data_IF_382168768498
#
_entry.id   IF_382168768498
#
_cell.length_a   1.000
_cell.length_b   1.000
_cell.length_c   1.000
_cell.angle_alpha   90.00
_cell.angle_beta   90.00
_cell.angle_gamma   90.00
#
_symmetry.space_group_name_H-M   'P 1'
#
loop_
_entity.id
_entity.type
_entity.pdbx_description
1 polymer ?
#
# COMPACT_ATOMS: atom_id res chain seq x y z
N UNK A 1 -35.14 -9.74 28.88
CA UNK A 1 -34.79 -8.57 28.43
C UNK A 1 -32.86 -8.65 28.02
N UNK A 2 -32.33 -9.81 29.02
CA UNK A 2 -30.97 -10.57 28.72
C UNK A 2 -30.80 -11.18 27.46
N UNK A 3 -31.56 -11.59 26.35
CA UNK A 3 -31.66 -12.08 25.37
C UNK A 3 -31.51 -11.27 24.09
N UNK A 4 -31.72 -9.71 23.88
CA UNK A 4 -31.36 -8.64 23.82
C UNK A 4 -30.15 -8.03 23.40
N UNK A 5 -29.54 -7.89 24.52
CA UNK A 5 -27.91 -7.54 25.18
C UNK A 5 -27.08 -8.38 24.18
N UNK A 6 -27.93 -10.07 24.43
CA UNK A 6 -26.61 -10.83 23.84
C UNK A 6 -26.94 -10.53 22.26
N UNK A 7 -28.19 -10.72 21.56
CA UNK A 7 -27.91 -10.28 20.25
C UNK A 7 -27.40 -9.23 19.51
N UNK A 8 -27.77 -8.11 20.36
CA UNK A 8 -27.11 -6.70 20.49
C UNK A 8 -25.17 -7.15 20.06
N UNK A 9 -25.00 -7.99 21.25
CA UNK A 9 -23.66 -8.11 21.35
C UNK A 9 -23.26 -8.90 20.43
N UNK A 10 -24.12 -10.13 19.49
CA UNK A 10 -23.74 -10.82 18.51
C UNK A 10 -23.50 -10.49 17.40
N UNK A 11 -24.76 -9.17 17.17
CA UNK A 11 -24.64 -8.61 15.93
C UNK A 11 -23.48 -7.61 15.69
N UNK A 12 -22.46 -6.63 16.97
CA UNK A 12 -21.66 -6.15 16.87
C UNK A 12 -20.18 -7.10 16.64
N UNK A 13 -19.99 -8.13 16.93
CA UNK A 13 -19.52 -9.30 16.85
C UNK A 13 -18.98 -9.71 15.06
N UNK A 14 -20.31 -9.77 14.55
CA UNK A 14 -20.15 -9.78 12.95
C UNK A 14 -19.76 -8.75 12.80
N UNK A 15 -20.30 -7.35 12.90
CA UNK A 15 -19.72 -6.66 12.15
C UNK A 15 -18.65 -6.43 12.55
N UNK A 16 -17.66 -6.38 13.36
CA UNK A 16 -16.06 -6.16 13.75
C UNK A 16 -15.50 -7.82 12.56
N UNK A 17 -16.14 -8.38 12.51
CA UNK A 17 -15.38 -9.74 11.58
C UNK A 17 -15.40 -9.21 10.41
N UNK A 18 -17.00 -8.45 10.03
CA UNK A 18 -16.82 -7.93 8.48
C UNK A 18 -16.16 -6.94 8.02
N UNK A 19 -15.59 -5.83 9.40
CA UNK A 19 -15.15 -4.61 9.08
C UNK A 19 -13.32 -5.17 8.78
N UNK A 20 -13.10 -6.22 10.01
CA UNK A 20 -11.74 -6.52 10.12
C UNK A 20 -11.34 -7.04 8.54
N UNK A 21 -12.38 -7.87 8.08
CA UNK A 21 -11.76 -8.94 6.68
C UNK A 21 -11.74 -7.97 5.48
N UNK A 22 -12.63 -6.55 5.82
CA UNK A 22 -12.83 -5.48 4.87
C UNK A 22 -11.63 -5.26 4.98
N UNK A 23 -11.10 -4.69 5.93
CA UNK A 23 -9.55 -3.97 6.51
C UNK A 23 -8.50 -4.47 5.63
N UNK A 24 -8.30 -5.88 6.14
CA UNK A 24 -7.49 -6.59 6.00
C UNK A 24 -7.30 -7.00 3.95
N UNK A 25 -8.21 -7.15 3.77
CA UNK A 25 -8.63 -7.17 2.20
C UNK A 25 -8.38 -5.70 1.17
N UNK A 26 -8.70 -4.87 2.02
CA UNK A 26 -8.09 -3.40 1.69
C UNK A 26 -6.36 -3.86 1.56
N UNK A 27 -5.86 -3.76 2.97
CA UNK A 27 -4.29 -4.09 2.76
C UNK A 27 -3.53 -4.65 2.23
N UNK A 28 -4.30 -6.02 1.86
CA UNK A 28 -3.81 -6.95 1.15
C UNK A 28 -3.49 -6.18 -0.69
N UNK A 29 -4.48 -5.82 -0.92
CA UNK A 29 -4.73 -5.38 -2.35
C UNK A 29 -3.70 -4.14 -2.42
N UNK A 30 -4.10 -2.97 -1.48
CA UNK A 30 -2.89 -1.86 -1.25
C UNK A 30 -1.14 -2.14 -1.51
N UNK A 31 -1.03 -3.24 -0.56
CA UNK A 31 0.54 -4.08 -0.49
C UNK A 31 0.62 -4.75 -1.86
N UNK A 32 -0.20 -5.25 -2.81
CA UNK A 32 0.14 -6.16 -4.03
C UNK A 32 0.00 -4.67 -5.07
N UNK A 33 -0.61 -3.89 -4.56
CA UNK A 33 -0.42 -2.85 -5.87
C UNK A 33 0.61 -1.86 -5.58
N UNK A 34 1.15 -1.72 -4.31
CA UNK A 34 2.59 -1.61 -4.02
C UNK A 34 3.68 -2.23 -4.06
N UNK A 35 3.57 -3.88 -3.96
CA UNK A 35 4.82 -4.29 -4.87
C UNK A 35 4.66 -4.62 -6.42
N UNK A 36 3.49 -4.26 -7.31
CA UNK A 36 3.58 -4.04 -8.78
C UNK A 36 3.60 -2.67 -8.95
N UNK A 37 3.72 -1.76 -7.87
CA UNK A 37 3.98 -0.18 -8.22
C UNK A 37 5.17 0.44 -7.71
N UNK A 38 6.09 -0.65 -7.08
CA UNK A 38 7.47 -0.25 -6.58
C UNK A 38 8.78 0.07 -7.72
N UNK A 39 8.36 0.00 -8.96
CA UNK A 39 9.04 0.85 -9.86
C UNK A 39 8.23 1.78 -10.75
N UNK A 40 7.45 2.63 -10.20
CA UNK A 40 6.69 3.67 -10.59
C UNK A 40 6.68 4.98 -9.28
N UNK A 41 7.46 5.43 -8.83
CA UNK A 41 8.11 6.45 -7.87
C UNK A 41 7.36 7.89 -7.48
N UNK A 42 6.21 7.55 -8.78
CA UNK A 42 4.99 8.24 -8.62
C UNK A 42 3.67 8.27 -7.75
N UNK A 43 3.81 7.98 -6.55
CA UNK A 43 3.13 7.35 -5.35
C UNK A 43 1.90 8.59 -5.06
N UNK A 44 1.16 7.88 -6.06
CA UNK A 44 -0.85 8.65 -5.25
C UNK A 44 -0.71 8.40 -4.03
N UNK A 45 -0.56 9.15 -3.18
CA UNK A 45 -1.18 9.73 -1.59
C UNK A 45 -1.23 8.15 -1.58
N UNK A 46 -0.06 7.38 -0.77
CA UNK A 46 -0.32 6.17 0.04
C UNK A 46 -1.16 6.57 1.50
N UNK A 47 -2.53 5.88 1.79
CA UNK A 47 -3.86 6.53 2.84
C UNK A 47 -2.65 6.46 3.69
N UNK A 48 -2.49 7.13 4.53
CA UNK A 48 -1.39 7.45 5.71
C UNK A 48 -1.55 6.21 6.50
N UNK A 49 -0.78 5.38 6.61
CA UNK A 49 -0.66 4.12 7.64
C UNK A 49 -1.50 3.84 8.82
N UNK A 50 -1.50 5.29 9.54
CA UNK A 50 -1.97 5.61 10.75
C UNK A 50 -3.92 4.97 10.17
N UNK A 51 -4.52 5.44 9.38
CA UNK A 51 -5.81 5.75 9.07
C UNK A 51 -6.20 4.19 9.34
N UNK A 52 -5.73 2.76 8.55
CA UNK A 52 -5.75 1.61 8.78
C UNK A 52 -5.80 1.24 9.99
N UNK A 53 -4.34 1.59 10.95
CA UNK A 53 -4.16 1.03 11.92
C UNK A 53 -5.39 1.31 12.79
N UNK A 54 -5.58 2.79 12.81
CA UNK A 54 -7.07 3.33 13.67
C UNK A 54 -8.14 2.70 13.04
N UNK A 55 -8.82 2.39 12.05
CA UNK A 55 -9.34 1.77 12.08
C UNK A 55 -9.88 -0.34 12.29
N UNK A 56 -8.18 -0.05 12.19
CA UNK A 56 -8.21 -2.08 12.98
C UNK A 56 -8.83 -2.33 14.27
N UNK A 57 -8.15 -1.00 15.45
CA UNK A 57 -8.13 -1.05 16.14
C UNK A 57 -9.60 -0.59 16.73
N UNK A 58 -10.68 0.38 16.28
CA UNK A 58 -11.47 0.42 16.25
C UNK A 58 -12.42 -0.80 15.79
N UNK A 59 -12.46 -1.64 15.18
CA UNK A 59 -12.92 -2.67 14.60
C UNK A 59 -13.07 -3.82 16.04
N UNK A 60 -11.60 -4.20 16.53
CA UNK A 60 -11.32 -4.45 17.36
C UNK A 60 -12.00 -4.83 18.93
N UNK A 61 -12.08 -3.07 19.30
CA UNK A 61 -13.01 -2.48 20.19
C UNK A 61 -14.22 -2.84 19.85
N UNK A 62 -14.99 -2.71 18.97
CA UNK A 62 -16.12 -3.03 18.82
C UNK A 62 -16.52 -4.41 18.25
N UNK A 63 -15.70 -5.09 18.11
CA UNK A 63 -15.45 -6.61 18.56
C UNK A 63 -16.15 -7.09 20.29
N UNK A 64 -14.92 -6.64 21.04
CA UNK A 64 -14.84 -6.56 22.15
C UNK A 64 -15.97 -6.71 23.32
N UNK A 65 -16.30 -5.18 22.87
CA UNK A 65 -17.62 -4.53 23.29
C UNK A 65 -19.23 -6.12 22.82
N UNK A 66 -18.77 -6.32 21.06
CA UNK A 66 -19.52 -7.21 21.22
C UNK A 66 -19.68 -8.55 22.29
N UNK A 67 -18.56 -9.05 22.14
CA UNK A 67 -18.34 -10.35 23.20
C UNK A 67 -18.83 -9.93 24.16
N UNK A 68 -18.55 -9.01 25.04
CA UNK A 68 -18.85 -8.73 26.33
C UNK A 68 -20.51 -8.60 26.73
N UNK A 69 -21.04 -8.33 25.89
CA UNK A 69 -22.65 -8.26 25.74
C UNK A 69 -23.06 -9.43 25.25
N UNK A 70 -22.42 -10.29 24.78
CA UNK A 70 -22.71 -11.61 24.81
C UNK A 70 -22.88 -12.27 25.50
N UNK A 71 -21.81 -12.62 26.51
CA UNK A 71 -21.74 -13.18 27.85
C UNK A 71 -22.02 -12.69 29.30
N UNK A 72 -22.60 -11.57 28.82
CA UNK A 72 -23.25 -10.37 29.58
C UNK A 72 -22.87 -9.79 31.01
N UNK A 73 -21.33 -9.72 30.60
CA UNK A 73 -20.40 -9.29 31.42
C UNK A 73 -20.63 -7.80 31.83
N UNK A 74 -20.75 -7.74 32.95
CA UNK A 74 -20.59 -6.18 33.81
C UNK A 74 -19.74 -5.26 33.45
N UNK A 75 -18.92 -5.33 32.52
CA UNK A 75 -18.16 -4.55 31.86
C UNK A 75 -18.18 -4.13 30.57
N UNK A 76 -19.23 -4.71 30.01
CA UNK A 76 -19.89 -4.24 28.69
C UNK A 76 -19.72 -2.64 28.79
N UNK A 77 -20.59 -2.36 29.45
CA UNK A 77 -21.05 -0.88 29.09
C UNK A 77 -20.02 0.19 29.12
N UNK A 78 -18.82 -0.20 29.62
CA UNK A 78 -17.66 0.55 29.75
C UNK A 78 -16.78 -0.18 28.86
N UNK A 79 -16.52 -1.01 28.00
CA UNK A 79 -15.79 -1.36 26.79
C UNK A 79 -16.77 -0.72 25.53
N UNK A 80 -17.86 -0.70 25.58
CA UNK A 80 -18.80 0.26 24.47
C UNK A 80 -18.29 1.60 24.48
N UNK A 81 -18.32 2.29 25.72
CA UNK A 81 -17.91 3.74 26.03
C UNK A 81 -16.99 3.78 25.46
N UNK A 82 -15.79 2.92 25.59
CA UNK A 82 -14.55 3.11 25.39
C UNK A 82 -14.51 2.92 23.94
N UNK A 83 -15.17 2.03 23.15
CA UNK A 83 -15.26 1.85 21.61
C UNK A 83 -15.88 2.93 20.97
N UNK A 84 -17.11 3.45 21.77
CA UNK A 84 -18.38 4.65 20.99
C UNK A 84 -17.03 6.15 21.13
N UNK A 85 -15.46 6.43 22.40
CA UNK A 85 -14.96 7.21 22.75
C UNK A 85 -13.71 7.02 21.21
N UNK A 86 -13.64 5.81 21.06
CA UNK A 86 -12.23 6.40 19.63
C UNK A 86 -12.95 5.96 18.73
N UNK A 87 -14.13 6.02 18.65
CA UNK A 87 -14.88 6.23 17.13
C UNK A 87 -15.69 7.50 17.06
N UNK A 88 -15.58 8.79 18.23
CA UNK A 88 -15.91 9.92 18.24
C UNK A 88 -14.36 10.79 18.13
N UNK A 89 -13.40 9.98 18.20
CA UNK A 89 -12.00 10.87 18.53
C UNK A 89 -11.60 9.92 16.74
N UNK A 90 -11.98 9.51 16.03
CA UNK A 90 -11.87 9.22 14.54
C UNK A 90 -12.30 9.97 13.91
N UNK A 91 -13.77 10.22 13.59
CA UNK A 91 -14.85 11.16 13.12
C UNK A 91 -14.36 12.35 13.18
N UNK A 92 -14.09 13.26 15.06
CA UNK A 92 -13.73 14.31 14.71
C UNK A 92 -12.23 15.02 14.56
N UNK A 93 -11.54 14.00 14.80
CA UNK A 93 -10.24 14.68 14.28
C UNK A 93 -9.31 13.48 13.59
N UNK A 94 -9.05 12.74 13.53
CA UNK A 94 -8.33 11.85 12.65
C UNK A 94 -9.02 11.95 11.44
N UNK A 95 -9.65 11.42 11.18
CA UNK A 95 -10.44 11.55 9.74
C UNK A 95 -10.33 13.17 9.25
N UNK A 96 -10.91 14.49 9.25
CA UNK A 96 -10.43 15.46 8.86
C UNK A 96 -8.73 15.88 8.92
N UNK A 97 -8.36 15.30 9.80
CA UNK A 97 -6.98 15.70 9.77
C UNK A 97 -5.35 15.15 9.37
N UNK A 98 -6.27 13.82 8.62
CA UNK A 98 -5.16 12.45 8.30
C UNK A 98 -5.83 11.95 7.13
N UNK A 99 -7.13 11.62 7.28
CA UNK A 99 -7.53 10.92 5.71
C UNK A 99 -8.27 11.79 4.80
N UNK A 100 -9.09 13.32 4.90
CA UNK A 100 -9.83 13.67 4.68
C UNK A 100 -8.69 14.68 3.98
N UNK A 101 -7.99 14.58 2.94
CA UNK A 101 -6.51 15.22 2.16
C UNK A 101 -7.34 17.04 1.85
N UNK A 102 -6.61 17.86 1.69
CA UNK A 102 -6.79 19.47 2.47
C UNK A 102 -7.76 19.72 0.62
N UNK A 103 -8.03 18.71 -0.19
CA UNK A 103 -9.58 19.39 -1.24
C UNK A 103 -10.58 18.96 -1.38
N UNK A 104 -11.58 19.64 -1.17
CA UNK A 104 -13.18 18.77 -1.45
C UNK A 104 -13.01 17.89 -1.82
N UNK A 105 -13.73 16.54 -0.77
CA UNK A 105 -14.24 15.69 -0.79
C UNK A 105 -15.20 15.27 -1.93
N UNK A 106 -14.69 14.34 -2.78
CA UNK A 106 -15.34 13.39 -3.28
C UNK A 106 -17.07 13.55 -2.83
N UNK A 107 -17.79 12.78 -4.14
CA UNK A 107 -19.82 12.52 -3.85
C UNK A 107 -19.45 11.05 -2.80
N UNK A 108 -18.38 10.35 -3.07
CA UNK A 108 -18.14 8.60 -2.75
C UNK A 108 -17.71 9.01 -1.25
N UNK A 109 -16.61 9.80 -1.00
CA UNK A 109 -16.07 10.02 0.53
C UNK A 109 -16.98 10.55 1.22
N UNK A 110 -18.11 11.38 0.54
CA UNK A 110 -19.34 11.97 1.69
C UNK A 110 -20.05 10.98 2.31
N UNK A 111 -20.42 10.36 0.91
CA UNK A 111 -21.42 9.32 1.27
C UNK A 111 -20.93 8.23 2.53
N UNK A 112 -19.17 7.77 2.22
CA UNK A 112 -18.90 6.88 3.07
C UNK A 112 -18.78 7.09 4.81
N UNK A 113 -18.31 8.75 4.62
CA UNK A 113 -18.85 9.53 6.34
C UNK A 113 -20.09 9.61 6.61
N UNK A 114 -20.87 9.75 5.64
CA UNK A 114 -22.48 9.83 6.27
C UNK A 114 -22.84 8.58 7.27
N UNK A 115 -22.06 7.22 6.28
CA UNK A 115 -22.83 6.11 6.89
C UNK A 115 -22.15 5.68 8.24
N UNK A 116 -20.95 6.40 8.09
CA UNK A 116 -19.73 5.62 9.24
C UNK A 116 -20.57 6.95 10.71
N UNK A 117 -20.68 7.97 10.55
CA UNK A 117 -21.70 8.83 11.11
C UNK A 117 -22.65 8.17 11.80
N UNK A 118 -23.97 8.02 10.77
CA UNK A 118 -24.96 7.14 10.67
C UNK A 118 -24.74 5.69 11.79
N UNK A 119 -23.85 4.91 11.26
CA UNK A 119 -23.50 3.56 11.76
C UNK A 119 -23.46 4.18 13.43
N UNK A 120 -22.13 5.03 13.78
CA UNK A 120 -21.58 5.71 15.40
C UNK A 120 -23.18 6.17 16.08
N UNK A 121 -23.91 6.92 15.38
CA UNK A 121 -25.27 6.93 16.13
C UNK A 121 -25.96 5.69 16.80
N UNK A 122 -26.00 4.35 15.85
CA UNK A 122 -26.62 3.43 16.40
C UNK A 122 -25.84 3.10 17.15
N UNK A 123 -24.60 3.02 17.21
CA UNK A 123 -23.28 2.53 18.61
C UNK A 123 -23.45 2.99 19.61
N UNK A 124 -23.90 4.35 19.64
CA UNK A 124 -24.32 5.17 20.57
C UNK A 124 -25.11 4.93 21.19
N UNK A 125 -26.49 4.37 20.68
CA UNK A 125 -27.58 4.12 21.53
C UNK A 125 -27.68 2.68 21.82
N UNK A 126 -27.14 1.45 21.12
CA UNK A 126 -26.42 0.48 21.84
C UNK A 126 -25.70 0.38 23.10
N UNK A 127 -24.93 1.63 23.19
CA UNK A 127 -24.12 1.81 24.10
C UNK A 127 -24.93 2.47 25.42
N UNK A 128 -25.96 3.02 24.80
CA UNK A 128 -27.06 3.89 26.09
C UNK A 128 -27.95 2.83 26.62
N UNK A 129 -28.09 1.96 25.77
CA UNK A 129 -29.23 0.49 26.05
C UNK A 129 -28.38 -0.23 26.79
N UNK A 130 -26.95 -0.76 26.73
CA UNK A 130 -26.52 -1.67 27.83
C UNK A 130 -25.70 -0.97 28.72
N UNK A 131 -25.93 0.08 28.77
CA UNK A 131 -25.44 1.23 30.27
C UNK A 131 -26.74 0.65 31.24
N UNK A 132 -28.19 1.13 30.29
CA UNK A 132 -29.25 1.08 30.97
C UNK A 132 -29.77 -0.08 31.52
N UNK A 133 -29.14 -1.08 30.80
CA UNK A 133 -29.17 -2.92 31.60
C UNK A 133 -28.15 -3.34 32.48
N UNK A 134 -27.20 -2.47 32.83
CA UNK A 134 -26.56 -2.49 33.53
C UNK A 134 -27.08 -2.24 35.32
N UNK A 135 -27.16 -1.18 34.62
CA UNK A 135 -28.06 -0.23 36.04
C UNK A 135 -29.21 -0.89 36.19
N UNK A 136 -29.73 -1.48 35.73
CA UNK A 136 -31.13 -2.63 36.03
C UNK A 136 -30.33 -4.04 36.97
N UNK A 137 -28.86 -4.17 36.98
CA UNK A 137 -27.97 -5.16 37.29
C UNK A 137 -28.38 -6.33 37.08
N UNK A 138 -28.86 -6.33 35.89
CA UNK A 138 -28.96 -7.88 34.95
C UNK A 138 -27.50 -8.48 33.83
N UNK A 139 -26.56 -7.72 34.17
CA UNK A 139 -26.08 -8.20 33.91
C UNK A 139 -24.97 -9.34 34.89
N UNK A 140 -24.52 -9.99 34.27
CA UNK A 140 -23.66 -10.95 34.98
C UNK A 140 -22.26 -10.21 35.92
N UNK A 141 -22.27 -10.25 37.24
CA UNK A 141 -21.57 -9.54 37.60
C UNK A 141 -19.54 -10.53 37.65
N UNK A 142 -18.56 -9.99 37.31
CA UNK A 142 -17.22 -11.05 37.16
C UNK A 142 -17.08 -11.78 38.11
N UNK A 143 -17.87 -11.80 39.42
CA UNK A 143 -17.66 -13.11 40.46
C UNK A 143 -18.48 -14.06 39.95
N UNK A 144 -19.38 -14.38 39.27
CA UNK A 144 -20.61 -15.04 38.74
C UNK A 144 -20.46 -15.71 37.35
N UNK A 145 -19.79 -15.01 36.66
CA UNK A 145 -18.89 -15.88 35.26
C UNK A 145 -18.72 -17.19 35.80
N UNK A 146 -19.67 -18.25 34.85
CA UNK A 146 -19.03 -19.72 34.76
C UNK A 146 -18.16 -19.61 34.10
N UNK A 147 -17.42 -20.94 33.96
CA UNK A 147 -16.03 -21.36 33.51
C UNK A 147 -15.73 -21.08 31.88
N UNK A 148 -17.02 -20.97 31.09
CA UNK A 148 -16.73 -21.32 30.14
C UNK A 148 -16.86 -19.89 29.23
N UNK A 149 -17.81 -19.06 30.28
CA UNK A 149 -17.88 -17.32 29.76
C UNK A 149 -16.37 -17.12 30.13
N UNK A 150 -15.55 -17.18 31.14
CA UNK A 150 -13.80 -17.26 31.18
C UNK A 150 -13.19 -17.52 30.36
N UNK A 151 -13.52 -18.90 29.71
CA UNK A 151 -12.54 -18.99 28.04
C UNK A 151 -12.71 -18.27 27.10
N UNK A 152 -14.40 -17.95 26.67
CA UNK A 152 -14.71 -16.89 25.87
C UNK A 152 -14.15 -15.54 26.22
N UNK A 153 -13.88 -15.21 27.92
CA UNK A 153 -13.43 -13.69 28.16
C UNK A 153 -11.70 -13.75 27.72
N UNK A 154 -10.92 -14.46 28.52
CA UNK A 154 -9.68 -15.04 28.01
C UNK A 154 -9.06 -14.83 26.80
N UNK A 155 -10.02 -15.86 26.08
CA UNK A 155 -9.53 -15.85 24.43
C UNK A 155 -9.27 -14.45 24.10
N UNK A 156 -10.91 -13.96 23.83
CA UNK A 156 -10.79 -12.27 23.00
C UNK A 156 -9.85 -11.88 23.75
N UNK A 157 -9.70 -11.47 25.12
CA UNK A 157 -8.11 -11.04 25.62
C UNK A 157 -6.69 -11.14 25.14
N UNK A 158 -6.66 -12.73 25.24
CA UNK A 158 -5.39 -13.05 24.53
C UNK A 158 -5.54 -12.92 22.97
N UNK A 159 -6.22 -12.49 22.85
CA UNK A 159 -6.27 -12.62 20.99
C UNK A 159 -6.02 -10.77 20.88
N UNK A 160 -6.65 -10.21 21.79
CA UNK A 160 -6.64 -8.98 21.33
C UNK A 160 -4.45 -8.31 22.27
N UNK A 161 -4.46 -9.32 22.78
CA UNK A 161 -3.33 -9.05 23.51
C UNK A 161 -1.95 -9.21 22.49
N UNK A 162 -2.09 -10.04 21.69
CA UNK A 162 -1.76 -11.07 20.93
C UNK A 162 -1.33 -10.00 19.66
N UNK A 163 -2.94 -9.74 18.92
CA UNK A 163 -3.07 -8.47 17.88
C UNK A 163 -2.41 -7.16 18.59
N UNK A 164 -2.23 -6.49 19.66
CA UNK A 164 -2.34 -4.99 19.88
C UNK A 164 -0.50 -5.46 20.14
N UNK A 165 -0.06 -6.42 20.61
CA UNK A 165 1.56 -6.53 20.87
C UNK A 165 2.44 -6.79 19.20
N UNK A 166 1.15 -7.39 18.17
CA UNK A 166 1.87 -7.49 16.75
C UNK A 166 2.19 -6.34 16.19
N UNK A 167 1.25 -4.93 16.61
CA UNK A 167 0.58 -3.87 16.42
C UNK A 167 1.78 -2.74 16.70
N UNK A 168 2.03 -2.84 18.08
CA UNK A 168 3.11 -2.42 18.41
C UNK A 168 4.85 -2.59 17.96
N UNK A 169 4.77 -3.60 17.62
CA UNK A 169 5.93 -4.10 17.07
C UNK A 169 6.00 -3.76 16.03
N UNK A 170 5.09 -3.72 15.32
CA UNK A 170 5.20 -3.41 13.43
C UNK A 170 4.82 -1.45 14.03
N UNK A 171 4.65 -0.62 14.55
CA UNK A 171 4.73 0.77 15.38
C UNK A 171 6.57 0.91 15.25
N UNK A 172 6.78 -0.03 16.29
CA UNK A 172 8.20 0.59 16.79
C UNK A 172 9.24 0.36 15.64
N UNK A 173 9.13 -0.73 14.30
CA UNK A 173 9.85 -0.86 13.75
C UNK A 173 9.76 0.22 12.50
N UNK A 174 8.58 0.69 12.79
CA UNK A 174 8.26 2.73 11.78
C UNK A 174 8.66 3.12 11.96
N UNK A 175 8.56 2.96 13.59
CA UNK A 175 9.49 4.99 14.50
C UNK A 175 10.69 4.59 14.37
N UNK A 176 11.17 3.74 13.98
CA UNK A 176 12.90 3.59 14.76
C UNK A 176 13.43 3.43 13.36
N UNK A 177 12.80 3.96 11.94
CA UNK A 177 13.17 3.71 10.97
C UNK A 177 14.01 2.24 10.65
N UNK A 178 13.89 1.65 11.23
CA UNK A 178 14.29 -0.05 10.67
C UNK A 178 13.25 -0.18 9.34
N UNK A 179 13.54 -0.88 8.22
CA UNK A 179 12.49 -1.30 7.17
C UNK A 179 12.04 -2.27 7.98
N UNK A 180 10.86 -2.94 7.68
CA UNK A 180 9.70 -3.66 7.78
C UNK A 180 10.58 -5.12 7.74
N UNK A 181 11.48 -5.56 8.05
CA UNK A 181 12.43 -6.65 7.83
C UNK A 181 11.32 -7.99 8.34
N UNK A 182 10.39 -8.59 6.64
CA UNK A 182 9.78 -9.76 6.92
C UNK A 182 11.32 -10.73 8.39
N UNK A 183 10.38 -11.05 8.93
CA UNK A 183 11.70 -12.43 10.19
C UNK A 183 12.23 -13.07 9.22
N UNK A 184 12.38 -13.03 8.08
CA UNK A 184 13.01 -14.01 7.25
C UNK A 184 14.34 -12.77 6.59
N UNK A 185 14.62 -12.11 6.90
CA UNK A 185 15.28 -10.87 6.02
C UNK A 185 16.73 -11.06 7.09
N UNK A 186 16.84 -11.26 7.87
CA UNK A 186 17.77 -11.22 9.13
C UNK A 186 18.74 -12.01 9.02
N UNK A 187 19.34 -13.03 8.12
CA UNK A 187 19.84 -13.72 7.84
C UNK A 187 20.21 -14.05 6.16
N UNK A 188 19.88 -13.02 5.58
CA UNK A 188 20.25 -12.90 3.91
C UNK A 188 20.16 -11.70 3.71
N UNK A 189 20.70 -10.88 4.24
CA UNK A 189 22.43 -9.77 3.94
C UNK A 189 23.48 -10.76 3.67
N UNK A 190 23.35 -12.07 2.92
CA UNK A 190 24.59 -11.79 2.02
C UNK A 190 24.31 -9.95 0.86
N UNK A 191 25.62 -9.31 1.11
CA UNK A 191 25.93 -8.87 0.10
C UNK A 191 25.55 -9.21 -1.09
N UNK A 192 24.56 -8.95 -1.85
CA UNK A 192 24.19 -9.33 -2.87
C UNK A 192 25.39 -8.45 -3.60
N UNK A 193 25.90 -9.78 -4.25
CA UNK A 193 27.10 -9.29 -5.17
C UNK A 193 26.06 -8.39 -6.02
N UNK A 194 26.48 -7.12 -6.42
CA UNK A 194 25.99 -6.70 -7.03
C UNK A 194 26.51 -6.83 -8.76
N UNK A 195 25.78 -7.78 -9.14
CA UNK A 195 26.42 -8.43 -10.43
C UNK A 195 25.67 -7.42 -11.62
N UNK A 196 26.56 -6.54 -11.81
CA UNK A 196 26.31 -4.99 -12.97
C UNK A 196 26.14 -6.05 -14.05
N UNK A 197 25.18 -6.18 -14.93
CA UNK A 197 24.88 -6.90 -16.08
C UNK A 197 25.67 -5.93 -17.40
N UNK A 198 26.25 -6.78 -18.11
CA UNK A 198 27.24 -6.66 -19.03
C UNK A 198 26.35 -5.61 -20.04
N UNK A 199 25.38 -5.17 -20.05
CA UNK A 199 24.48 -4.92 -21.22
C UNK A 199 23.22 -4.73 -20.46
N UNK A 200 22.36 -3.31 -20.38
CA UNK A 200 21.24 -2.87 -20.02
C UNK A 200 20.71 -2.75 -21.15
N UNK A 201 19.30 -2.84 -21.15
CA UNK A 201 18.06 -2.35 -22.10
C UNK A 201 17.21 -1.69 -21.13
N UNK A 202 17.13 -0.27 -22.14
CA UNK A 202 15.83 0.78 -20.77
C UNK A 202 14.69 0.58 -22.48
N UNK A 203 13.85 0.26 -21.36
CA UNK A 203 12.22 0.09 -22.28
C UNK A 203 11.33 0.71 -21.35
N UNK A 204 10.01 0.82 -21.93
CA UNK A 204 9.29 1.56 -21.36
C UNK A 204 8.45 0.04 -20.56
N UNK A 205 8.16 0.09 -19.11
CA UNK A 205 7.47 -1.35 -18.90
C UNK A 205 6.51 -1.01 -17.61
N UNK A 206 5.87 -0.42 -17.39
CA UNK A 206 4.24 -0.16 -16.39
C UNK A 206 4.70 -0.30 -14.97
N UNK A 207 5.48 -1.66 -14.87
CA UNK A 207 5.41 -2.95 -13.36
C UNK A 207 6.81 -2.83 -13.35
N UNK A 208 7.81 -2.91 -14.51
CA UNK A 208 9.10 -3.49 -14.24
C UNK A 208 10.34 -2.41 -14.33
N UNK A 209 9.99 -1.15 -14.31
CA UNK A 209 10.78 -0.25 -14.42
C UNK A 209 11.29 0.09 -15.70
N UNK A 210 12.40 0.60 -15.67
CA UNK A 210 12.66 1.42 -17.08
C UNK A 210 14.27 0.46 -17.58
N UNK A 211 14.50 -0.12 -16.22
CA UNK A 211 16.20 -1.07 -16.76
C UNK A 211 16.25 -2.21 -16.47
N UNK A 212 16.68 -2.94 -17.89
CA UNK A 212 16.66 -4.59 -17.54
C UNK A 212 18.21 -5.11 -18.15
N UNK A 213 18.28 -6.23 -17.24
CA UNK A 213 19.00 -6.52 -17.93
C UNK A 213 18.98 -7.47 -19.58
N UNK A 214 19.86 -7.51 -20.53
CA UNK A 214 19.71 -7.14 -21.96
C UNK A 214 19.54 -8.88 -21.90
N UNK A 215 20.52 -9.54 -21.13
CA UNK A 215 20.88 -10.66 -21.79
C UNK A 215 20.10 -12.11 -21.04
N UNK A 216 19.35 -11.44 -19.94
CA UNK A 216 18.04 -12.23 -19.33
C UNK A 216 17.18 -11.81 -19.49
N UNK A 217 16.62 -10.45 -19.93
CA UNK A 217 15.17 -9.58 -19.94
C UNK A 217 14.64 -9.41 -18.31
N UNK A 218 15.55 -9.58 -17.51
CA UNK A 218 14.74 -9.31 -16.12
C UNK A 218 15.40 -8.11 -15.71
N UNK A 219 13.88 -7.21 -15.15
CA UNK A 219 14.47 -5.89 -14.24
C UNK A 219 15.48 -5.68 -13.45
N UNK A 220 16.22 -4.95 -13.45
CA UNK A 220 17.65 -4.59 -12.97
C UNK A 220 16.79 -3.58 -11.79
N UNK A 221 16.28 -4.15 -10.30
CA UNK A 221 15.62 -3.92 -9.19
C UNK A 221 16.91 -2.36 -8.99
N UNK A 222 16.35 -1.76 -8.16
CA UNK A 222 16.99 -0.43 -7.33
C UNK A 222 18.45 0.02 -8.68
N UNK A 223 17.80 0.21 -9.95
CA UNK A 223 18.76 0.53 -10.80
C UNK A 223 19.07 2.52 -10.56
N UNK A 224 18.28 3.29 -10.39
CA UNK A 224 18.55 4.45 -10.05
C UNK A 224 19.46 4.33 -8.83
N UNK A 225 19.45 3.88 -7.60
CA UNK A 225 20.31 3.40 -6.64
C UNK A 225 21.83 3.32 -6.82
N UNK A 226 21.39 2.22 -7.99
CA UNK A 226 23.10 1.19 -8.49
C UNK A 226 23.89 2.28 -9.17
N UNK A 227 23.19 2.87 -10.05
CA UNK A 227 24.03 3.89 -11.09
C UNK A 227 24.23 5.57 -10.34
N UNK A 228 23.28 5.56 -9.10
CA UNK A 228 23.55 6.68 -8.37
C UNK A 228 22.91 7.92 -9.07
N UNK A 229 21.80 7.78 -9.40
CA UNK A 229 21.32 8.82 -10.82
C UNK A 229 20.96 9.81 -9.90
N UNK A 230 20.55 10.91 -10.37
CA UNK A 230 19.90 12.23 -9.28
C UNK A 230 18.53 12.25 -9.81
N UNK A 231 17.97 12.93 -9.31
CA UNK A 231 16.00 13.13 -9.09
C UNK A 231 15.94 13.88 -10.01
N UNK A 232 16.94 14.52 -11.10
CA UNK A 232 16.14 15.23 -12.21
C UNK A 232 16.75 14.44 -14.12
N UNK A 233 17.19 13.18 -13.47
CA UNK A 233 17.23 12.07 -14.59
C UNK A 233 16.07 11.25 -14.45
N UNK A 234 16.13 10.83 -13.12
CA UNK A 234 14.27 10.55 -12.83
C UNK A 234 13.16 10.65 -13.31
N UNK A 235 13.41 12.32 -12.58
CA UNK A 235 12.26 12.95 -13.66
C UNK A 235 12.02 12.82 -15.04
N UNK A 236 12.78 12.33 -15.19
CA UNK A 236 13.21 12.73 -17.31
C UNK A 236 12.43 11.17 -17.37
N UNK A 237 12.80 10.37 -16.87
CA UNK A 237 12.33 8.84 -17.16
C UNK A 237 10.44 9.05 -16.76
N UNK A 238 10.61 9.51 -15.44
CA UNK A 238 9.13 9.72 -15.08
C UNK A 238 8.39 10.72 -16.24
N UNK A 239 8.68 11.59 -16.32
CA UNK A 239 8.38 12.15 -18.04
C UNK A 239 7.94 11.67 -19.27
N UNK A 240 9.34 10.75 -19.30
CA UNK A 240 8.85 9.75 -20.57
C UNK A 240 7.98 8.89 -20.45
N UNK A 241 7.29 8.36 -19.31
CA UNK A 241 6.54 7.05 -18.64
C UNK A 241 5.40 7.90 -18.87
N UNK A 242 4.65 8.90 -18.43
CA UNK A 242 3.83 9.63 -18.23
C UNK A 242 3.27 10.49 -19.99
N UNK A 243 3.84 10.51 -20.71
CA UNK A 243 3.46 10.79 -21.79
C UNK A 243 3.57 9.43 -22.60
N UNK A 244 4.35 8.31 -22.29
CA UNK A 244 3.74 7.00 -22.62
C UNK A 244 2.39 6.68 -22.45
N UNK A 245 2.15 6.62 -20.90
CA UNK A 245 1.00 6.28 -20.37
C UNK A 245 -0.51 7.20 -20.96
N UNK A 246 -0.29 8.51 -20.94
CA UNK A 246 -1.12 9.15 -21.94
C UNK A 246 -1.47 8.92 -23.14
N UNK A 247 -0.82 8.62 -24.01
CA UNK A 247 -1.30 8.71 -25.93
C UNK A 247 -1.58 6.99 -25.95
N UNK A 248 -0.90 5.64 -25.00
CA UNK A 248 -1.48 4.73 -25.09
C UNK A 248 -2.63 3.76 -25.13
N UNK A 249 -3.20 3.17 -26.09
CA UNK A 249 -4.19 3.40 -26.30
C UNK A 249 -5.01 1.75 -25.04
N UNK A 250 -5.55 2.26 -23.65
CA UNK A 250 -6.81 2.21 -22.58
C UNK A 250 -6.93 1.03 -22.94
N UNK A 251 -7.59 0.29 -23.92
CA UNK A 251 -8.36 -1.18 -24.41
C UNK A 251 -7.09 -2.20 -25.28
N UNK A 252 -6.02 -1.22 -25.58
CA UNK A 252 -4.64 -2.49 -25.56
C UNK A 252 -4.09 -3.12 -24.45
N UNK A 253 -4.58 -4.81 -24.06
CA UNK A 253 -3.90 -5.45 -22.56
C UNK A 253 -2.47 -5.32 -22.79
N UNK A 254 -1.66 -5.26 -23.77
CA UNK A 254 -0.44 -5.50 -23.42
C UNK A 254 0.14 -3.52 -23.57
N UNK A 255 -0.69 -2.63 -23.61
CA UNK A 255 -0.38 -1.48 -23.45
C UNK A 255 0.53 -1.03 -24.38
N UNK A 256 0.51 -1.75 -25.88
CA UNK A 256 1.96 -1.35 -26.68
C UNK A 256 1.28 -0.52 -27.96
N UNK A 257 0.13 -0.20 -28.20
CA UNK A 257 -0.54 0.58 -29.22
C UNK A 257 -0.79 2.04 -28.64
N UNK A 258 -0.33 2.89 -29.56
CA UNK A 258 -0.72 4.50 -29.21
C UNK A 258 -2.38 4.55 -29.53
N UNK A 259 -3.31 5.30 -29.33
CA UNK A 259 -4.03 6.30 -29.39
C UNK A 259 -4.04 7.02 -31.12
N UNK A 260 -3.20 7.73 -30.68
CA UNK A 260 -2.92 8.60 -32.19
C UNK A 260 -1.60 7.79 -32.52
N UNK A 261 -1.12 7.20 -33.61
CA UNK A 261 0.32 7.46 -33.85
C UNK A 261 1.15 8.70 -34.32
N UNK A 262 0.32 10.09 -34.55
CA UNK A 262 0.74 10.94 -34.74
C UNK A 262 1.91 11.27 -33.28
N UNK A 263 1.00 10.67 -32.11
CA UNK A 263 2.07 11.36 -30.61
C UNK A 263 3.62 10.86 -30.40
N UNK A 264 3.81 9.60 -31.75
CA UNK A 264 5.51 8.87 -31.77
C UNK A 264 6.26 10.03 -31.12
N UNK A 265 6.70 10.83 -32.12
CA UNK A 265 7.22 11.99 -32.16
C UNK A 265 7.88 12.08 -30.97
N UNK A 266 6.62 12.89 -30.51
CA UNK A 266 6.83 13.61 -28.63
C UNK A 266 7.03 12.55 -27.79
N UNK A 267 6.92 11.08 -27.80
CA UNK A 267 6.96 10.81 -27.14
C UNK A 267 9.13 10.12 -27.46
N UNK A 268 9.49 9.98 -28.17
CA UNK A 268 10.50 9.84 -28.49
C UNK A 268 11.25 10.71 -28.57
N UNK A 269 10.93 11.97 -28.74
CA UNK A 269 11.45 13.14 -28.14
C UNK A 269 12.11 13.57 -26.56
N UNK A 270 10.91 12.77 -25.67
CA UNK A 270 11.03 12.69 -24.49
C UNK A 270 11.98 11.54 -24.00
N UNK A 271 11.88 10.44 -24.35
CA UNK A 271 12.39 9.61 -23.77
C UNK A 271 14.50 10.18 -24.53
N UNK A 272 14.47 10.97 -25.73
CA UNK A 272 16.05 10.96 -26.07
C UNK A 272 16.53 12.00 -25.36
N UNK A 273 15.61 13.44 -24.68
CA UNK A 273 15.88 14.14 -23.23
C UNK A 273 16.27 13.24 -21.72
N UNK A 274 15.32 11.77 -21.56
CA UNK A 274 16.05 10.93 -20.33
C UNK A 274 17.19 9.88 -20.47
N UNK A 275 17.44 9.91 -21.91
CA UNK A 275 18.89 9.06 -22.42
C UNK A 275 19.83 10.25 -22.35
N UNK A 276 19.70 11.38 -22.97
CA UNK A 276 20.98 11.96 -23.42
C UNK A 276 21.30 12.38 -21.88
N UNK A 277 20.23 12.64 -20.69
CA UNK A 277 20.80 13.41 -19.17
C UNK A 277 21.13 12.30 -18.92
N UNK A 278 21.01 11.10 -18.91
CA UNK A 278 21.84 9.66 -18.08
C UNK A 278 22.84 9.41 -19.11
N UNK A 279 23.55 9.57 -20.04
CA UNK A 279 24.34 9.55 -20.80
C UNK A 279 25.55 10.74 -19.89
N UNK A 280 25.25 11.73 -19.97
CA UNK A 280 25.94 12.98 -19.74
C UNK A 280 26.32 12.61 -17.85
N UNK A 281 25.18 12.36 -17.20
CA UNK A 281 25.77 11.44 -15.63
C UNK A 281 26.21 10.70 -15.63
N UNK A 282 26.23 9.69 -16.20
CA UNK A 282 27.40 8.47 -16.62
C UNK A 282 28.72 8.73 -16.70
N UNK A 283 28.90 9.59 -17.96
CA UNK A 283 29.70 9.81 -18.61
C UNK A 283 30.80 10.74 -17.26
N UNK A 284 29.52 11.79 -16.86
CA UNK A 284 30.44 12.32 -15.67
C UNK A 284 30.86 11.72 -14.12
N UNK A 285 29.72 10.62 -13.86
CA UNK A 285 30.18 9.77 -13.23
C UNK A 285 31.86 9.28 -13.63
N UNK A 286 31.89 8.47 -14.94
CA UNK A 286 32.99 8.10 -15.38
C UNK A 286 34.54 8.64 -14.87
N UNK A 287 34.23 10.25 -15.24
CA UNK A 287 35.19 11.45 -15.12
C UNK A 287 35.81 11.43 -13.73
N UNK A 288 34.48 11.21 -12.71
CA UNK A 288 35.12 11.80 -11.16
C UNK A 288 35.89 10.60 -10.76
N UNK A 289 35.41 9.26 -10.92
CA UNK A 289 35.43 7.70 -10.28
C UNK A 289 35.80 7.04 -10.78
N UNK A 290 37.38 6.61 -11.73
CA UNK A 290 36.96 5.42 -12.96
C UNK A 290 37.34 4.04 -12.49
N UNK A 291 37.50 4.11 -10.89
CA UNK A 291 38.15 2.85 -10.47
C UNK A 291 36.53 2.12 -9.96
N UNK A 292 35.93 3.08 -9.67
CA UNK A 292 34.16 2.45 -8.95
C UNK A 292 32.79 2.26 -10.45
N UNK A 293 33.35 2.72 -11.66
CA UNK A 293 32.30 2.93 -12.50
C UNK A 293 32.86 2.10 -13.83
N UNK A 294 33.79 1.36 -14.17
CA UNK A 294 34.02 0.62 -14.98
C UNK A 294 33.21 0.52 -16.29
N UNK A 295 33.27 1.62 -17.09
CA UNK A 295 31.95 1.13 -18.16
C UNK A 295 33.33 1.73 -20.02
N UNK A 296 32.92 0.25 -20.49
CA UNK A 296 34.32 0.42 -21.39
C UNK A 296 33.32 0.79 -22.93
N UNK A 297 32.54 1.00 -23.01
CA UNK A 297 31.93 1.46 -24.51
C UNK A 297 30.74 1.88 -24.43
N UNK A 298 29.79 2.74 -24.53
CA UNK A 298 28.24 3.22 -24.53
C UNK A 298 28.15 3.12 -26.19
N UNK A 299 27.34 2.54 -26.61
CA UNK A 299 26.56 2.37 -27.53
C UNK A 299 25.38 2.79 -27.90
N UNK A 300 24.36 3.87 -27.79
CA UNK A 300 22.69 3.88 -28.00
C UNK A 300 22.66 3.82 -29.61
N UNK A 301 22.21 2.75 -29.51
CA UNK A 301 20.94 2.24 -30.65
C UNK A 301 19.62 2.59 -29.97
N UNK A 302 18.81 3.54 -30.69
CA UNK A 302 17.94 3.73 -30.90
C UNK A 302 17.28 2.70 -31.68
N UNK A 303 17.05 1.55 -31.19
CA UNK A 303 16.21 0.13 -31.81
C UNK A 303 14.53 0.88 -31.88
N UNK A 304 14.23 1.99 -32.57
CA UNK A 304 12.57 1.95 -32.92
C UNK A 304 12.70 0.69 -34.25
N UNK A 305 12.14 -0.43 -33.25
CA UNK A 305 11.88 -1.61 -34.11
C UNK A 305 9.98 -1.46 -34.42
N UNK A 306 10.35 -1.02 -35.36
CA UNK A 306 8.81 -0.34 -36.24
C UNK A 306 8.93 -1.57 -37.14
N UNK A 307 7.96 -2.49 -37.18
CA UNK A 307 7.98 -3.72 -38.13
C UNK A 307 7.35 -2.46 -39.33
N UNK A 308 8.14 -2.14 -40.01
CA UNK A 308 7.52 -1.78 -41.21
C UNK A 308 6.56 -2.79 -41.94
N UNK A 309 5.30 -2.93 -41.94
CA UNK A 309 4.55 -3.68 -43.04
C UNK A 309 4.23 -4.56 -43.12
N UNK A 310 4.25 -5.22 -41.86
CA UNK A 310 3.30 -7.34 -41.54
C UNK A 310 2.36 -6.62 -40.21
N UNK A 311 0.79 -6.99 -41.72
CA UNK A 311 -0.29 -6.72 -41.18
C UNK A 311 -0.54 -7.63 -39.78
N UNK A 312 0.10 -8.25 -39.46
CA UNK A 312 -0.36 -9.29 -37.82
C UNK A 312 0.73 -10.17 -37.59
N UNK A 313 1.10 -10.07 -36.07
CA UNK A 313 1.80 -10.69 -35.08
C UNK A 313 2.82 -10.43 -35.18
N UNK A 314 3.22 -9.11 -34.52
CA UNK A 314 4.54 -9.19 -33.58
C UNK A 314 4.33 -7.68 -32.46
N UNK A 315 4.35 -7.81 -31.37
CA UNK A 315 4.07 -6.63 -30.39
C UNK A 315 5.17 -5.47 -30.80
N UNK A 316 4.65 -4.05 -30.55
CA UNK A 316 5.60 -2.90 -30.92
C UNK A 316 5.93 -2.84 -29.19
N UNK A 317 7.71 -3.29 -29.39
CA UNK A 317 8.17 -3.52 -27.79
C UNK A 317 9.11 -1.89 -28.30
N UNK A 318 8.97 -0.82 -27.50
CA UNK A 318 9.95 0.01 -27.09
C UNK A 318 11.11 -0.10 -26.93
N UNK A 319 12.07 -0.54 -28.00
CA UNK A 319 13.28 -1.48 -26.86
C UNK A 319 14.51 0.33 -27.53
N UNK A 320 14.69 0.85 -26.34
CA UNK A 320 15.54 1.51 -26.62
C UNK A 320 17.04 0.70 -25.97
N UNK A 321 17.87 0.45 -26.93
CA UNK A 321 19.01 -0.64 -26.41
C UNK A 321 20.35 0.14 -26.37
N UNK A 322 20.22 0.59 -25.11
CA UNK A 322 21.74 1.34 -24.40
C UNK A 322 22.52 0.20 -23.77
N UNK A 323 23.70 -0.43 -24.66
CA UNK A 323 24.28 -1.02 -24.09
C UNK A 323 25.71 -0.88 -23.47
N UNK A 324 25.51 -0.78 -22.15
CA UNK A 324 27.21 -0.21 -21.07
C UNK A 324 27.58 -1.45 -21.50
N UNK A 325 28.59 -1.53 -21.95
CA UNK A 325 30.06 -2.95 -21.13
C UNK A 325 30.15 -2.34 -19.94
N UNK A 326 30.03 -2.95 -19.13
CA UNK A 326 30.85 -2.75 -17.66
C UNK A 326 32.13 -3.99 -17.99
N UNK A 327 33.27 -3.64 -17.07
CA UNK A 327 34.38 -5.08 -16.74
C UNK A 327 33.99 -5.86 -16.13
#
# INVERSE_FOLDING_TARGET
>A
MNWLVSFIGLFYCVAAVIALRAILQGIVIDSALIALSANNSTSKQATPQWGNIWLLDGSFLVGLAGVSAVIQWDWAPWIFALAAFWQAVYLAYIAPKWVDGPGPMDEDTKKGRQQTRNAFIVFLLATIFVAYVHELGLLTTTSNLEWLHWTVAVTAIAFGLTYYGYQAWQLKSLLLGQPLGSPNDGENTHQREIIFPNKIQVRINQSLGFFFNQETGEPIQDAFELFDLPISVEDLFDDWMVHWVNHMDPTDPQRLRLLDPADWPTIQACAQRAFDALIAHIQQQEQESPTTYPLKTTQFELLAEGVAAAPRVHPQVLTLKASFDFW
#
